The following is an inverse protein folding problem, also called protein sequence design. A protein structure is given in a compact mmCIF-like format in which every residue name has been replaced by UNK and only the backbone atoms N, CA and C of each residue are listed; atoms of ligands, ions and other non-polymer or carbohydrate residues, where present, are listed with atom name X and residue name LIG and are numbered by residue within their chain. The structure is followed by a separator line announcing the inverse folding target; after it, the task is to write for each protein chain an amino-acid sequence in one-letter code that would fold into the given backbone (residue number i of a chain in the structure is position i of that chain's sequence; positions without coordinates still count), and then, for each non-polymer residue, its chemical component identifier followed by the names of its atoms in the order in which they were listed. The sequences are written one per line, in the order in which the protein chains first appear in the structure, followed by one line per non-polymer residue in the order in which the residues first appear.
data_IF_138328426996
#
_entry.id   IF_138328426996
#
_cell.length_a   1.000
_cell.length_b   1.000
_cell.length_c   1.000
_cell.angle_alpha   90.00
_cell.angle_beta   90.00
_cell.angle_gamma   90.00
#
_symmetry.space_group_name_H-M   'P 1'
#
loop_
_entity.id
_entity.type
_entity.pdbx_description
1 polymer ?
#
# COMPACT_ATOMS: atom_id res chain seq x y z
N UNK A 1 -10.62 8.78 15.84
CA UNK A 1 -10.32 7.28 16.15
C UNK A 1 -11.65 6.64 17.09
N UNK A 2 -12.03 7.36 18.23
CA UNK A 2 -12.92 6.99 19.30
C UNK A 2 -13.95 6.23 18.16
N UNK A 3 -14.77 6.19 17.86
CA UNK A 3 -15.91 5.40 17.18
C UNK A 3 -15.08 4.40 16.60
N UNK A 4 -13.83 4.20 16.02
CA UNK A 4 -13.24 3.17 14.65
C UNK A 4 -12.97 2.15 15.84
N UNK A 5 -12.25 2.48 16.79
CA UNK A 5 -11.82 1.97 17.82
C UNK A 5 -12.02 1.10 18.84
N UNK A 6 -13.58 1.62 19.02
CA UNK A 6 -14.51 1.19 19.69
C UNK A 6 -15.48 0.11 18.89
N UNK A 7 -15.61 0.22 17.63
CA UNK A 7 -16.52 -0.96 16.60
C UNK A 7 -15.18 -1.87 16.03
N UNK A 8 -13.96 -1.77 16.35
CA UNK A 8 -12.79 -2.54 15.76
C UNK A 8 -12.24 -3.48 16.67
N UNK A 9 -12.84 -2.91 18.25
CA UNK A 9 -11.82 -3.73 19.33
C UNK A 9 -10.41 -3.01 19.03
N UNK A 10 -10.10 -2.55 18.40
CA UNK A 10 -8.41 -2.42 18.06
C UNK A 10 -7.90 -0.78 18.47
N UNK A 11 -7.19 -0.49 19.17
CA UNK A 11 -6.64 0.69 19.79
C UNK A 11 -5.53 1.13 18.87
N UNK A 12 -5.50 2.47 18.10
CA UNK A 12 -4.61 2.98 17.25
C UNK A 12 -4.51 4.61 17.03
N UNK A 13 -3.57 5.19 16.92
CA UNK A 13 -3.60 6.78 17.04
C UNK A 13 -3.58 7.42 15.35
N UNK A 14 -3.81 8.28 15.13
CA UNK A 14 -3.84 8.82 13.37
C UNK A 14 -2.27 8.75 12.84
N UNK A 15 -0.86 8.75 14.16
CA UNK A 15 0.33 8.51 13.76
C UNK A 15 0.22 7.12 13.41
N UNK A 16 -0.28 5.82 13.57
CA UNK A 16 -0.30 4.63 13.45
C UNK A 16 -1.00 4.36 11.86
N UNK A 17 -2.05 5.15 11.47
CA UNK A 17 -2.09 4.91 10.11
C UNK A 17 -1.20 6.01 9.47
N UNK A 18 -0.23 6.71 9.51
CA UNK A 18 0.83 7.21 8.82
C UNK A 18 1.61 6.18 8.56
N UNK A 19 2.45 5.46 10.04
CA UNK A 19 3.19 4.73 9.86
C UNK A 19 2.58 3.20 9.10
N UNK A 20 1.53 2.81 9.15
CA UNK A 20 0.92 1.41 8.40
C UNK A 20 1.13 1.77 6.91
N UNK A 21 1.10 3.39 6.67
CA UNK A 21 0.73 3.66 5.27
C UNK A 21 2.14 3.75 4.38
N UNK A 22 3.34 4.25 5.27
CA UNK A 22 4.77 3.74 4.66
C UNK A 22 4.73 2.50 5.17
N UNK A 23 5.09 1.66 5.80
CA UNK A 23 5.52 0.24 5.83
C UNK A 23 4.73 -0.21 4.63
N UNK A 24 3.57 -0.19 4.36
CA UNK A 24 2.93 -0.90 3.22
C UNK A 24 3.64 0.08 1.83
N UNK A 25 3.80 0.82 1.81
CA UNK A 25 4.60 2.20 0.57
C UNK A 25 6.21 1.04 0.53
N UNK A 26 6.62 1.27 1.49
CA UNK A 26 8.04 0.52 1.09
C UNK A 26 8.35 -0.83 0.62
N UNK A 27 7.14 -1.45 1.12
CA UNK A 27 6.77 -3.23 1.18
C UNK A 27 6.25 -3.01 -0.80
N UNK A 28 6.14 -2.05 -1.43
CA UNK A 28 5.49 -2.13 -2.65
C UNK A 28 6.97 -1.83 -3.19
N UNK A 29 7.85 -1.52 -2.75
CA UNK A 29 8.98 -1.08 -3.81
C UNK A 29 9.13 0.78 -4.14
N UNK A 30 8.09 1.39 -3.34
CA UNK A 30 8.17 2.62 -4.02
C UNK A 30 9.38 3.53 -3.30
N UNK A 31 9.57 4.10 -4.30
CA UNK A 31 11.39 5.17 -3.75
C UNK A 31 10.98 6.05 -2.75
N UNK A 32 11.95 6.21 -1.54
CA UNK A 32 12.12 6.90 -0.66
C UNK A 32 11.44 8.17 -0.78
N UNK A 33 12.11 9.05 -1.66
CA UNK A 33 11.45 10.33 -2.51
C UNK A 33 9.95 10.15 -2.41
N UNK A 34 9.61 9.63 -3.00
CA UNK A 34 8.06 9.36 -3.56
C UNK A 34 7.39 8.88 -2.24
N UNK A 35 7.58 8.33 -1.54
CA UNK A 35 7.06 8.13 0.21
C UNK A 35 7.15 9.54 0.71
N UNK A 36 8.23 10.00 1.12
CA UNK A 36 8.39 11.49 2.03
C UNK A 36 7.57 12.25 1.17
N UNK A 37 7.41 12.50 -0.13
CA UNK A 37 6.47 13.39 -1.09
C UNK A 37 4.68 12.68 -0.92
N UNK A 38 4.64 11.69 -0.63
CA UNK A 38 2.93 11.40 -0.17
C UNK A 38 2.83 11.57 1.19
N UNK A 39 3.88 11.46 1.88
CA UNK A 39 3.65 11.83 3.36
C UNK A 39 3.68 13.51 3.38
N UNK A 40 4.28 14.01 2.59
CA UNK A 40 4.19 15.52 2.94
C UNK A 40 5.58 16.05 3.60
N UNK A 41 6.50 15.22 3.61
CA UNK A 41 7.83 15.46 4.66
C UNK A 41 8.57 16.12 4.10
N UNK A 42 8.98 17.16 4.88
CA UNK A 42 10.11 18.45 4.72
C UNK A 42 11.40 17.44 4.25
N UNK A 43 12.34 18.21 3.31
CA UNK A 43 13.42 17.22 2.66
C UNK A 43 14.65 18.62 3.08
N UNK A 44 14.40 19.38 3.70
CA UNK A 44 15.29 20.33 4.01
C UNK A 44 17.30 19.69 4.99
N UNK A 45 17.63 20.34 4.16
CA UNK A 45 19.25 19.43 4.17
C UNK A 45 19.49 17.82 3.35
N UNK A 46 18.58 17.04 2.66
CA UNK A 46 18.70 16.17 1.79
C UNK A 46 19.61 17.36 0.48
N UNK A 47 20.48 16.92 0.49
CA UNK A 47 21.37 17.78 -0.54
C UNK A 47 20.93 16.67 -2.09
N UNK A 48 20.86 15.24 -1.82
CA UNK A 48 20.33 14.35 -3.31
C UNK A 48 18.59 14.80 -3.33
N UNK A 49 17.80 14.61 -2.93
CA UNK A 49 16.63 15.45 -2.66
C UNK A 49 16.02 16.75 -3.99
N UNK A 50 17.55 17.72 -3.65
CA UNK A 50 17.69 18.83 -4.51
C UNK A 50 17.62 18.36 -6.27
N UNK A 51 18.94 16.97 -5.83
CA UNK A 51 19.15 16.81 -7.97
C UNK A 51 17.67 15.97 -8.54
N UNK A 52 16.62 15.69 -7.49
CA UNK A 52 15.46 14.93 -7.88
C UNK A 52 14.28 15.67 -8.39
N UNK A 53 14.26 15.57 -9.94
CA UNK A 53 13.30 16.53 -10.37
C UNK A 53 11.71 15.99 -9.77
N UNK A 54 11.09 16.60 -8.71
CA UNK A 54 10.21 16.99 -8.24
C UNK A 54 8.63 16.65 -9.51
N UNK A 55 8.51 15.42 -10.09
CA UNK A 55 7.49 15.32 -10.82
C UNK A 55 6.03 14.75 -9.87
N UNK A 56 4.64 15.38 -10.07
CA UNK A 56 3.75 14.60 -9.20
C UNK A 56 3.29 13.34 -10.35
N UNK A 57 3.94 13.30 -11.47
CA UNK A 57 3.14 12.15 -11.98
C UNK A 57 3.87 11.08 -11.70
N UNK A 58 4.96 11.19 -10.77
CA UNK A 58 6.00 10.15 -10.15
C UNK A 58 4.74 9.61 -9.00
N UNK A 59 4.24 10.73 -8.63
CA UNK A 59 3.04 10.25 -7.16
C UNK A 59 1.66 9.30 -7.67
N UNK A 60 1.70 9.48 -9.12
CA UNK A 60 0.45 8.72 -9.88
C UNK A 60 0.22 6.96 -9.97
N UNK A 61 1.32 6.45 -9.78
CA UNK A 61 1.28 5.07 -9.93
C UNK A 61 1.15 4.64 -8.51
N UNK A 62 2.56 5.29 -7.41
CA UNK A 62 2.53 4.43 -6.33
C UNK A 62 1.37 4.76 -5.08
N UNK A 63 0.28 5.89 -5.63
CA UNK A 63 -0.86 5.78 -4.50
C UNK A 63 -2.51 5.05 -4.87
N UNK A 64 -2.61 4.57 -5.92
CA UNK A 64 -3.01 3.39 -6.45
C UNK A 64 -2.95 1.74 -5.92
N UNK A 65 -1.74 1.95 -6.00
CA UNK A 65 -0.63 0.39 -5.59
C UNK A 65 -0.82 0.34 -4.01
N UNK A 66 -0.95 1.21 -3.12
CA UNK A 66 -0.96 1.16 -1.92
C UNK A 66 -2.54 1.06 -1.40
N UNK A 67 -3.28 1.59 -2.77
CA UNK A 67 -4.56 1.61 -2.39
C UNK A 67 -5.49 -0.05 -2.57
N UNK A 68 -4.82 -0.26 -3.86
CA UNK A 68 -5.56 -1.57 -3.88
C UNK A 68 -4.87 -3.31 -3.37
N UNK A 69 -3.50 -2.67 -2.78
CA UNK A 69 -2.97 -3.53 -1.41
C UNK A 69 -3.97 -3.35 -0.01
N UNK A 70 -4.46 -2.40 0.44
CA UNK A 70 -5.21 -1.59 1.55
C UNK A 70 -6.59 -3.07 1.11
N UNK A 71 -7.30 -2.44 0.03
CA UNK A 71 -8.67 -3.16 -0.69
C UNK A 71 -8.39 -4.77 -1.35
N UNK A 72 -7.49 -5.40 -1.43
CA UNK A 72 -6.99 -7.04 -1.24
C UNK A 72 -7.04 -7.46 -0.04
N UNK A 73 -6.14 -6.71 1.17
CA UNK A 73 -6.45 -7.07 2.61
C UNK A 73 -7.80 -7.03 3.30
N UNK A 74 -8.38 -6.30 2.87
CA UNK A 74 -9.44 -6.10 3.18
C UNK A 74 -10.92 -6.45 2.63
N UNK A 75 -10.22 -7.86 1.71
CA UNK A 75 -11.38 -8.30 0.92
C UNK A 75 -12.46 -8.06 -0.28
N UNK A 76 -12.18 -6.60 -0.37
CA UNK A 76 -12.77 -6.13 -1.21
C UNK A 76 -12.94 -6.29 -2.47
N UNK A 77 -11.66 -6.33 -3.12
CA UNK A 77 -11.14 -6.92 -3.99
C UNK A 77 -10.28 -8.02 -4.25
N UNK A 78 -10.22 -8.85 -5.38
CA UNK A 78 -9.99 -10.05 -5.06
C UNK A 78 -7.82 -10.08 -5.86
N UNK A 79 -7.46 -11.28 -4.88
CA UNK A 79 -5.99 -10.77 -4.64
C UNK A 79 -5.56 -11.65 -5.56
N UNK A 80 -6.32 -13.01 -6.26
CA UNK A 80 -5.99 -13.48 -7.11
C UNK A 80 -7.33 -13.90 -8.49
N UNK A 81 -6.96 -14.30 -9.60
CA UNK A 81 -8.12 -15.19 -10.13
C UNK A 81 -8.42 -16.66 -9.42
N UNK A 82 -9.32 -17.28 -8.82
CA UNK A 82 -9.59 -18.48 -9.03
C UNK A 82 -9.88 -18.97 -9.57
N UNK A 83 -8.72 -20.01 -10.13
CA UNK A 83 -8.97 -21.38 -10.93
C UNK A 83 -9.45 -22.44 -10.56
N UNK A 84 -10.46 -23.46 -10.97
CA UNK A 84 -10.69 -24.80 -10.60
C UNK A 84 -9.58 -25.67 -10.87
N UNK A 85 -8.80 -26.24 -10.07
CA UNK A 85 -8.19 -27.30 -10.72
C UNK A 85 -9.13 -28.57 -11.02
N UNK A 86 -8.89 -28.54 -12.73
CA UNK A 86 -9.88 -30.15 -13.18
C UNK A 86 -8.55 -30.98 -12.63
N UNK A 87 -9.51 -32.07 -11.98
CA UNK A 87 -9.41 -33.05 -11.87
C UNK A 87 -7.99 -34.09 -12.83
N UNK A 88 -6.86 -34.00 -12.87
CA UNK A 88 -6.51 -35.05 -13.84
C UNK A 88 -6.48 -36.21 -13.64
N UNK A 89 -7.29 -36.37 -14.60
CA UNK A 89 -7.69 -38.33 -15.20
C UNK A 89 -8.64 -39.02 -14.22
N UNK A 90 -9.93 -39.24 -14.86
CA UNK A 90 -10.48 -40.03 -14.69
C UNK A 90 -10.31 -40.73 -15.99
N UNK A 91 -8.46 -41.37 -16.15
CA UNK A 91 -8.65 -42.23 -17.45
C UNK A 91 -9.06 -43.73 -17.13
N UNK A 92 -10.04 -44.38 -17.66
CA UNK A 92 -10.07 -45.71 -18.20
C UNK A 92 -9.96 -46.79 -17.60
N UNK A 93 -11.33 -47.29 -17.42
CA UNK A 93 -11.73 -48.89 -16.92
C UNK A 93 -11.12 -49.15 -18.41
#
# INVERSE_FOLDING_TARGET
MANVTKLSGIHFTDHDLRRTLITIAEGLDTSAYALKRLMNHKMNGDITAGYIVTDVDRLRKPMPQITDYFLKCMGVQPSATLVAIRPQGAVHE
#
